data_IF_366821390390
#
_entry.id   IF_366821390390
#
_cell.length_a   1.000
_cell.length_b   1.000
_cell.length_c   1.000
_cell.angle_alpha   90.00
_cell.angle_beta   90.00
_cell.angle_gamma   90.00
#
_symmetry.space_group_name_H-M   'P 1'
#
loop_
_entity.id
_entity.type
_entity.pdbx_description
1 polymer ?
#
# COMPACT_ATOMS: atom_id res chain seq x y z
N UNK A 1 -4.64 73.17 56.93
CA UNK A 1 -4.92 72.09 55.42
C UNK A 1 -3.93 71.07 55.13
N UNK A 2 -4.84 69.90 55.71
CA UNK A 2 -3.60 68.71 55.75
C UNK A 2 -3.98 68.05 53.77
N UNK A 3 -3.23 67.78 53.65
CA UNK A 3 -2.81 67.27 52.55
C UNK A 3 -2.59 65.61 52.29
N UNK A 4 -3.69 65.12 52.48
CA UNK A 4 -3.92 63.60 51.87
C UNK A 4 -3.01 63.44 51.11
N UNK A 5 -2.12 62.27 51.59
CA UNK A 5 -0.99 61.59 50.22
C UNK A 5 -1.80 60.52 49.75
N UNK A 6 -1.98 60.33 48.73
CA UNK A 6 -2.75 59.71 48.13
C UNK A 6 -1.39 57.85 47.63
N UNK A 7 -1.32 57.07 48.42
CA UNK A 7 -0.32 55.93 48.18
C UNK A 7 -0.61 55.42 46.47
N UNK A 8 0.32 54.99 46.45
CA UNK A 8 -0.49 54.29 44.64
C UNK A 8 -0.82 52.76 45.14
N UNK A 9 -1.40 52.25 43.74
CA UNK A 9 -2.57 51.34 43.81
C UNK A 9 -0.97 49.79 44.07
N UNK A 10 -0.92 49.05 44.75
CA UNK A 10 -0.38 47.86 44.64
C UNK A 10 -0.05 46.80 42.97
N UNK A 11 1.00 46.86 42.66
CA UNK A 11 1.70 46.11 41.70
C UNK A 11 1.28 44.83 41.41
N UNK A 12 0.51 44.46 41.51
CA UNK A 12 0.06 42.94 41.54
C UNK A 12 -0.20 42.51 39.82
N UNK A 13 0.12 42.69 38.81
CA UNK A 13 0.07 42.02 37.77
C UNK A 13 1.25 40.88 37.05
N UNK A 14 2.50 41.06 37.68
CA UNK A 14 3.28 40.53 37.18
C UNK A 14 3.82 38.70 37.26
N UNK A 15 2.89 38.14 38.42
CA UNK A 15 2.97 37.09 38.68
C UNK A 15 2.55 36.03 37.80
N UNK A 16 0.91 36.36 37.80
CA UNK A 16 -0.09 35.65 36.90
C UNK A 16 0.55 35.62 35.72
N UNK A 17 1.21 36.56 34.58
CA UNK A 17 1.68 36.47 33.24
C UNK A 17 3.17 35.51 33.62
N UNK A 18 3.79 35.53 34.70
CA UNK A 18 4.96 34.81 34.39
C UNK A 18 4.66 33.14 34.42
N UNK A 19 3.30 32.92 35.35
CA UNK A 19 3.62 31.67 35.63
C UNK A 19 2.41 30.89 34.39
N UNK A 20 1.64 31.85 33.55
CA UNK A 20 1.05 31.31 32.41
C UNK A 20 1.89 31.23 31.42
N UNK A 21 2.84 32.18 31.19
CA UNK A 21 4.24 31.73 30.41
C UNK A 21 4.81 30.46 30.97
N UNK A 22 4.76 30.40 32.09
CA UNK A 22 5.55 28.96 32.52
C UNK A 22 4.46 27.35 32.08
N UNK A 23 3.29 27.84 32.48
CA UNK A 23 1.99 27.04 31.63
C UNK A 23 2.49 26.83 30.01
N UNK A 24 2.27 28.31 29.11
CA UNK A 24 2.71 27.48 27.95
C UNK A 24 3.99 27.04 27.15
N UNK A 25 4.82 27.49 27.96
CA UNK A 25 6.31 26.54 28.04
C UNK A 25 5.99 25.04 28.35
N UNK A 26 5.44 24.69 29.48
CA UNK A 26 5.30 23.36 29.92
C UNK A 26 4.73 22.57 28.64
N UNK A 27 3.49 23.26 28.05
CA UNK A 27 2.94 22.47 27.22
C UNK A 27 3.30 22.38 25.82
N UNK A 28 4.50 23.49 25.37
CA UNK A 28 4.96 23.08 24.18
C UNK A 28 6.20 22.12 24.34
N UNK A 29 6.87 21.84 25.41
CA UNK A 29 7.58 20.91 26.07
C UNK A 29 6.85 19.56 25.42
N UNK A 30 5.70 19.81 26.40
CA UNK A 30 4.67 18.34 26.22
C UNK A 30 4.44 17.72 25.19
N UNK A 31 4.12 18.87 24.72
CA UNK A 31 3.49 18.80 23.03
C UNK A 31 4.65 18.03 22.08
N UNK A 32 6.04 18.86 22.59
CA UNK A 32 6.87 18.69 21.36
C UNK A 32 7.80 17.28 21.86
N UNK A 33 7.68 16.80 23.27
CA UNK A 33 8.40 15.62 23.81
C UNK A 33 7.50 14.33 23.46
N UNK A 34 6.24 14.61 23.16
CA UNK A 34 5.06 13.37 22.77
C UNK A 34 5.20 13.71 21.24
N UNK A 35 5.29 14.56 20.18
CA UNK A 35 5.24 14.71 18.99
C UNK A 35 6.92 14.03 18.65
N UNK A 36 7.84 14.29 19.73
CA UNK A 36 9.38 12.95 19.20
C UNK A 36 9.11 11.73 19.53
N UNK A 37 8.46 11.18 20.87
CA UNK A 37 8.04 10.04 20.99
C UNK A 37 7.20 9.18 20.11
N UNK A 38 6.34 10.10 19.80
CA UNK A 38 5.42 9.71 18.42
C UNK A 38 6.05 9.27 17.44
N UNK A 39 7.12 10.00 16.86
CA UNK A 39 7.87 10.49 15.70
C UNK A 39 8.79 8.78 15.96
N UNK A 40 9.73 8.29 17.21
CA UNK A 40 10.52 8.18 16.93
C UNK A 40 10.05 6.24 17.10
N UNK A 41 8.99 6.57 18.00
CA UNK A 41 8.09 5.13 17.69
C UNK A 41 7.53 4.78 15.94
N UNK A 42 6.84 5.91 15.05
CA UNK A 42 6.89 5.47 13.82
C UNK A 42 8.27 5.56 13.38
N UNK A 43 9.32 5.93 13.88
CA UNK A 43 10.69 5.23 13.17
C UNK A 43 11.11 4.36 13.08
N UNK A 44 11.20 3.75 14.37
CA UNK A 44 11.67 2.67 14.81
C UNK A 44 10.70 1.08 14.27
N UNK A 45 9.40 1.37 14.02
CA UNK A 45 8.27 0.09 13.66
C UNK A 45 9.06 0.07 12.40
N UNK A 46 8.69 1.13 11.72
CA UNK A 46 9.49 1.24 9.76
C UNK A 46 10.40 0.32 9.57
N UNK A 47 11.36 1.08 10.58
CA UNK A 47 12.86 0.31 10.52
C UNK A 47 12.96 -1.46 10.25
N UNK A 48 11.75 -1.64 11.17
CA UNK A 48 11.74 -3.15 11.59
C UNK A 48 10.88 -3.96 9.78
N UNK A 49 9.78 -2.84 9.37
CA UNK A 49 9.19 -3.18 7.57
C UNK A 49 10.02 -3.01 6.83
N UNK A 50 11.64 -2.52 6.68
CA UNK A 50 11.67 -1.98 5.77
C UNK A 50 13.01 -3.27 5.27
N UNK A 51 12.96 -3.94 4.19
CA UNK A 51 13.35 -4.94 3.89
C UNK A 51 14.01 -4.55 2.27
N UNK A 52 15.20 -4.51 2.23
CA UNK A 52 15.71 -3.83 1.09
C UNK A 52 15.92 -4.81 0.33
N UNK A 53 15.64 -4.20 -1.46
CA UNK A 53 15.74 -5.44 -2.47
C UNK A 53 17.59 -5.76 -2.74
N UNK A 54 17.80 -7.27 -2.96
CA UNK A 54 18.97 -7.97 -2.97
C UNK A 54 19.74 -7.37 -4.58
N UNK A 55 19.66 -5.95 -4.88
CA UNK A 55 20.31 -5.89 -6.20
C UNK A 55 21.06 -4.86 -6.13
N UNK A 56 21.96 -4.89 -6.97
CA UNK A 56 22.64 -3.33 -6.92
C UNK A 56 22.28 -2.33 -7.29
N UNK A 57 23.05 -1.46 -7.05
CA UNK A 57 22.51 0.16 -7.35
C UNK A 57 22.59 0.43 -8.83
N UNK A 58 23.16 -0.30 -9.73
CA UNK A 58 23.02 0.11 -11.35
C UNK A 58 21.61 -1.37 -11.84
N UNK A 59 21.40 -1.75 -10.64
CA UNK A 59 20.11 -2.67 -11.14
C UNK A 59 18.66 -1.89 -11.03
N UNK A 60 18.85 -0.38 -10.12
CA UNK A 60 17.48 0.51 -9.77
C UNK A 60 17.66 1.80 -10.50
N UNK A 61 16.57 1.68 -10.82
CA UNK A 61 16.30 3.39 -11.32
C UNK A 61 16.43 4.03 -10.86
N UNK A 62 16.95 5.24 -11.03
CA UNK A 62 16.99 6.61 -9.92
C UNK A 62 15.61 6.74 -10.30
N UNK A 63 14.67 7.23 -8.87
CA UNK A 63 13.84 7.68 -9.15
C UNK A 63 14.11 8.48 -8.12
N UNK A 64 13.30 10.28 -8.27
CA UNK A 64 13.98 11.30 -7.34
C UNK A 64 12.46 11.84 -6.96
N UNK A 65 11.50 11.11 -6.05
CA UNK A 65 10.48 11.41 -5.30
C UNK A 65 9.76 13.01 -4.88
N UNK A 66 10.83 13.86 -4.52
CA UNK A 66 10.61 14.82 -4.65
C UNK A 66 10.37 16.19 -5.66
N UNK A 67 10.70 15.38 -6.72
CA UNK A 67 10.35 16.05 -7.99
C UNK A 67 9.05 15.37 -8.87
N UNK A 68 8.46 14.56 -7.85
CA UNK A 68 7.41 14.14 -8.21
C UNK A 68 7.82 13.11 -9.81
N UNK A 69 8.92 12.50 -9.81
CA UNK A 69 9.04 11.05 -10.69
C UNK A 69 8.20 10.57 -10.99
N UNK A 70 7.55 9.99 -12.13
CA UNK A 70 6.39 8.83 -11.34
C UNK A 70 7.13 7.28 -11.56
N UNK A 71 6.24 6.73 -10.81
CA UNK A 71 6.85 5.16 -9.67
C UNK A 71 6.34 4.01 -9.67
N UNK A 72 6.61 3.00 -9.77
CA UNK A 72 6.47 1.61 -10.08
C UNK A 72 6.41 0.56 -8.66
N UNK A 73 5.32 0.09 -7.83
CA UNK A 73 5.26 -0.45 -6.82
C UNK A 73 4.26 -1.67 -6.81
N UNK A 74 4.90 -3.11 -7.00
CA UNK A 74 4.64 -4.41 -6.51
C UNK A 74 3.98 -4.71 -5.24
N UNK A 75 2.84 -4.87 -5.36
CA UNK A 75 1.77 -5.49 -4.22
C UNK A 75 1.73 -7.04 -4.21
N UNK A 76 2.19 -7.24 -3.40
CA UNK A 76 2.10 -8.65 -2.93
C UNK A 76 1.48 -8.81 -1.47
N UNK A 77 -0.29 -9.63 -1.65
CA UNK A 77 -1.08 -10.58 -0.70
C UNK A 77 -0.66 -11.47 -0.77
N UNK A 78 0.05 -12.44 0.49
CA UNK A 78 0.70 -13.62 0.54
C UNK A 78 -0.37 -13.94 1.71
N UNK A 79 -0.65 -15.58 1.24
CA UNK A 79 -0.89 -16.16 2.20
C UNK A 79 0.27 -17.21 3.41
N UNK A 80 0.64 -16.42 3.81
CA UNK A 80 1.60 -17.42 4.62
C UNK A 80 1.21 -18.08 5.45
N UNK A 81 1.45 -19.64 5.84
CA UNK A 81 1.54 -20.12 6.67
C UNK A 81 2.14 -20.90 7.78
N UNK A 82 1.54 -20.96 8.67
CA UNK A 82 3.56 -21.46 9.69
C UNK A 82 3.69 -23.02 9.14
N UNK A 83 5.11 -22.69 8.76
CA UNK A 83 6.58 -23.31 8.13
C UNK A 83 6.36 -23.27 6.64
N UNK A 84 5.67 -22.39 6.03
CA UNK A 84 5.40 -22.20 4.77
C UNK A 84 6.00 -20.68 4.10
N UNK A 85 6.73 -20.66 3.41
CA UNK A 85 7.23 -18.70 2.78
C UNK A 85 5.81 -18.51 2.38
N UNK A 86 4.61 -19.51 1.63
CA UNK A 86 3.45 -18.49 1.57
C UNK A 86 3.68 -18.57 -0.05
N UNK A 87 2.71 -18.15 -0.70
CA UNK A 87 2.83 -18.00 -2.39
C UNK A 87 1.84 -16.45 -2.05
N UNK A 88 2.00 -15.55 -3.30
CA UNK A 88 1.43 -14.45 -3.21
C UNK A 88 0.10 -14.82 -4.37
N UNK A 89 -1.06 -14.91 -3.42
CA UNK A 89 -2.82 -14.82 -4.00
C UNK A 89 -3.26 -13.45 -5.44
N UNK A 90 -2.18 -12.68 -5.08
CA UNK A 90 -2.37 -11.35 -5.15
C UNK A 90 -1.29 -10.74 -5.47
N UNK A 91 -0.95 -10.62 -7.20
CA UNK A 91 0.29 -9.70 -7.54
C UNK A 91 -0.57 -8.51 -8.28
N UNK A 92 -0.12 -6.86 -7.47
CA UNK A 92 -0.98 -6.18 -8.61
C UNK A 92 0.34 -5.03 -8.50
N UNK A 93 0.74 -5.03 -10.02
CA UNK A 93 1.36 -3.31 -10.32
C UNK A 93 0.74 -2.13 -10.17
N UNK A 94 0.95 -1.17 -9.53
CA UNK A 94 0.49 0.37 -9.28
C UNK A 94 1.51 1.20 -9.76
N UNK A 95 1.23 2.06 -11.01
CA UNK A 95 2.21 2.73 -11.16
C UNK A 95 1.66 4.39 -11.08
N UNK A 96 2.19 5.43 -10.29
CA UNK A 96 1.60 6.55 -9.78
C UNK A 96 2.60 7.81 -10.54
N UNK A 97 1.90 8.31 -11.45
CA UNK A 97 2.63 9.38 -12.40
C UNK A 97 1.64 11.14 -11.56
N UNK A 98 2.72 11.89 -11.26
CA UNK A 98 2.24 12.95 -10.37
C UNK A 98 1.59 13.82 -11.37
N UNK A 99 2.45 13.72 -12.43
CA UNK A 99 2.45 14.64 -14.40
C UNK A 99 0.78 14.63 -14.29
N UNK A 100 0.72 13.19 -14.86
CA UNK A 100 -0.67 13.08 -15.19
C UNK A 100 -1.81 12.95 -14.03
N UNK A 101 -1.50 13.18 -12.71
CA UNK A 101 -1.95 12.73 -11.98
C UNK A 101 -3.48 11.81 -11.21
N UNK A 102 -2.14 10.37 -11.74
CA UNK A 102 -3.00 9.03 -12.21
C UNK A 102 -2.49 8.26 -11.58
N UNK A 103 -2.86 7.07 -11.53
CA UNK A 103 -2.25 5.65 -10.59
C UNK A 103 -3.13 4.49 -11.41
N UNK A 104 -2.29 3.78 -12.41
CA UNK A 104 -2.39 2.76 -12.91
C UNK A 104 -2.02 1.40 -12.06
N UNK A 105 -3.28 0.79 -12.19
CA UNK A 105 -3.31 -0.26 -11.67
C UNK A 105 -3.27 -1.52 -12.04
N UNK A 106 -2.51 -2.89 -12.34
CA UNK A 106 -2.05 -3.73 -13.54
C UNK A 106 -2.44 -5.02 -12.32
N UNK A 107 -3.01 -5.79 -12.41
CA UNK A 107 -3.78 -7.11 -11.75
C UNK A 107 -2.98 -8.05 -13.15
N UNK A 108 -1.63 -9.09 -11.85
CA UNK A 108 -1.00 -10.33 -12.43
C UNK A 108 -1.94 -11.34 -12.18
N UNK A 109 -2.36 -11.96 -12.98
CA UNK A 109 -2.86 -13.36 -12.50
C UNK A 109 -1.96 -14.11 -12.14
N UNK A 110 -2.12 -14.86 -10.74
CA UNK A 110 -1.34 -15.51 -10.36
C UNK A 110 -0.21 -17.25 -11.02
N UNK A 111 -1.48 -17.70 -12.00
CA UNK A 111 -1.08 -18.44 -12.70
C UNK A 111 -0.57 -18.19 -13.77
N UNK A 112 -0.15 -17.10 -14.18
CA UNK A 112 0.51 -16.93 -15.60
C UNK A 112 2.09 -17.73 -16.01
N UNK A 113 1.61 -18.08 -16.86
CA UNK A 113 2.57 -19.01 -17.34
C UNK A 113 4.43 -18.13 -17.79
N UNK A 114 5.34 -17.77 -17.23
CA UNK A 114 6.53 -17.21 -17.65
C UNK A 114 7.22 -17.56 -17.10
N UNK A 115 8.71 -17.52 -17.61
CA UNK A 115 10.28 -18.15 -17.26
C UNK A 115 10.00 -17.42 -16.12
N UNK A 116 10.89 -18.04 -15.28
CA UNK A 116 10.75 -17.56 -13.73
C UNK A 116 12.64 -17.47 -13.53
N UNK A 117 12.65 -16.05 -13.05
CA UNK A 117 14.39 -15.69 -13.26
C UNK A 117 15.11 -16.09 -12.05
N UNK A 118 16.68 -16.36 -12.69
CA UNK A 118 17.03 -16.95 -11.65
C UNK A 118 17.01 -18.42 -11.54
N UNK A 119 15.84 -18.76 -11.95
CA UNK A 119 15.50 -20.57 -12.20
C UNK A 119 15.85 -21.44 -13.44
N UNK A 120 15.70 -20.65 -14.22
CA UNK A 120 15.68 -21.22 -15.68
C UNK A 120 14.76 -21.93 -16.20
N UNK A 121 13.55 -21.64 -15.73
CA UNK A 121 12.56 -22.50 -15.50
C UNK A 121 11.46 -21.88 -16.03
N UNK A 122 9.85 -22.78 -16.64
CA UNK A 122 9.14 -21.82 -17.13
C UNK A 122 7.97 -22.31 -15.73
N UNK A 123 7.26 -21.93 -15.30
CA UNK A 123 6.30 -22.26 -14.07
C UNK A 123 5.61 -20.73 -14.04
N UNK A 124 4.36 -20.94 -12.94
CA UNK A 124 3.19 -19.95 -12.61
C UNK A 124 4.23 -19.13 -11.85
N UNK A 125 3.79 -17.61 -12.60
CA UNK A 125 4.58 -16.27 -12.11
C UNK A 125 4.63 -16.24 -9.95
N UNK A 126 3.43 -16.90 -9.61
CA UNK A 126 3.55 -16.97 -7.82
C UNK A 126 4.61 -17.92 -7.68
N UNK A 127 4.87 -18.93 -8.30
CA UNK A 127 5.93 -19.64 -7.47
C UNK A 127 7.44 -18.96 -8.01
N UNK A 128 7.68 -18.15 -8.18
CA UNK A 128 8.67 -17.16 -8.28
C UNK A 128 8.93 -16.58 -6.89
N UNK A 129 8.17 -16.71 -5.91
CA UNK A 129 7.94 -16.34 -4.58
C UNK A 129 8.27 -17.33 -3.51
N UNK A 130 7.73 -18.80 -3.93
CA UNK A 130 8.12 -19.82 -2.95
C UNK A 130 9.47 -19.86 -3.31
N UNK A 131 10.71 -19.98 -4.51
CA UNK A 131 11.33 -20.08 -4.87
C UNK A 131 12.25 -19.20 -4.44
N UNK A 132 12.62 -17.77 -4.07
CA UNK A 132 13.36 -17.19 -4.18
C UNK A 132 13.15 -15.50 -3.28
N UNK A 133 11.62 -15.58 -3.03
CA UNK A 133 11.22 -14.43 -2.22
C UNK A 133 11.02 -13.54 -2.72
N UNK A 134 10.63 -12.14 -2.14
CA UNK A 134 10.47 -11.03 -3.08
C UNK A 134 11.40 -10.76 -4.23
N UNK A 135 12.34 -10.78 -4.04
CA UNK A 135 13.73 -10.45 -4.72
C UNK A 135 13.30 -11.37 -6.44
N UNK A 136 13.22 -12.69 -6.13
CA UNK A 136 13.49 -13.47 -7.61
C UNK A 136 11.92 -13.20 -8.04
N UNK A 137 10.64 -12.62 -6.86
CA UNK A 137 9.27 -12.31 -7.82
C UNK A 137 9.50 -11.26 -8.95
N UNK A 138 10.34 -10.29 -8.20
CA UNK A 138 10.36 -9.03 -8.47
C UNK A 138 10.99 -9.18 -10.17
N UNK A 139 12.30 -9.11 -10.24
CA UNK A 139 13.13 -9.94 -11.07
C UNK A 139 11.76 -10.54 -11.99
N UNK A 140 11.31 -11.50 -11.81
CA UNK A 140 10.51 -12.50 -12.55
C UNK A 140 9.09 -11.47 -13.35
N UNK A 141 8.46 -10.76 -12.35
CA UNK A 141 7.63 -9.69 -12.88
C UNK A 141 8.18 -8.74 -13.95
N UNK A 142 9.13 -7.78 -13.54
CA UNK A 142 10.48 -7.26 -14.66
C UNK A 142 10.19 -7.65 -15.77
N UNK A 143 10.80 -8.94 -15.93
CA UNK A 143 11.53 -9.47 -17.33
C UNK A 143 9.75 -9.77 -17.67
N UNK A 144 8.33 -10.51 -17.52
CA UNK A 144 7.41 -11.23 -17.83
C UNK A 144 6.84 -9.03 -18.34
N UNK A 145 6.53 -8.09 -17.67
CA UNK A 145 6.15 -6.48 -17.92
C UNK A 145 7.10 -6.12 -18.80
N UNK A 146 8.47 -6.36 -18.56
CA UNK A 146 9.50 -5.53 -19.62
C UNK A 146 9.38 -4.02 -18.34
N UNK A 147 8.88 -4.03 -17.40
CA UNK A 147 9.04 -2.68 -16.50
C UNK A 147 9.87 -2.81 -15.74
N UNK A 148 10.61 -1.74 -14.78
CA UNK A 148 11.10 -1.71 -13.67
C UNK A 148 10.04 -1.89 -12.74
N UNK A 149 10.34 -2.15 -11.69
CA UNK A 149 10.23 -1.94 -10.19
C UNK A 149 10.71 -1.81 -8.99
N UNK A 150 10.24 -0.32 -8.71
CA UNK A 150 11.21 0.83 -7.89
C UNK A 150 10.98 0.18 -6.73
N UNK A 151 9.66 -0.08 -6.58
CA UNK A 151 9.22 -0.32 -4.67
C UNK A 151 8.54 -1.83 -4.75
N UNK A 152 8.30 -1.99 -3.43
CA UNK A 152 7.27 -3.43 -3.13
C UNK A 152 6.43 -3.17 -2.14
N UNK A 153 5.12 -3.68 -1.89
CA UNK A 153 4.88 -3.75 -0.10
C UNK A 153 4.19 -5.57 -0.31
N UNK A 154 4.46 -6.05 0.49
CA UNK A 154 4.37 -7.63 1.08
C UNK A 154 3.39 -7.05 2.20
N UNK A 155 2.40 -7.70 2.23
CA UNK A 155 1.14 -7.87 3.41
C UNK A 155 0.63 -9.58 3.32
N UNK A 156 0.44 -9.38 3.93
CA UNK A 156 -0.19 -11.01 5.26
C UNK A 156 -1.51 -11.24 4.74
N UNK A 157 -2.51 -11.95 5.49
CA UNK A 157 -3.48 -11.52 5.79
C UNK A 157 -3.79 -10.98 6.88
N UNK A 158 -3.46 -11.06 7.95
CA UNK A 158 -3.35 -10.29 9.33
C UNK A 158 -3.34 -9.04 8.85
N UNK A 159 -2.02 -8.63 8.70
CA UNK A 159 -2.03 -7.16 8.48
C UNK A 159 -2.92 -6.47 6.95
N UNK A 160 -3.37 -7.59 6.18
CA UNK A 160 -4.50 -6.76 4.94
C UNK A 160 -5.77 -6.32 6.29
N UNK A 161 -6.00 -7.16 7.37
CA UNK A 161 -7.36 -6.99 7.87
C UNK A 161 -7.49 -5.58 8.15
N UNK A 162 -5.92 -5.93 9.45
CA UNK A 162 -5.36 -4.54 10.34
C UNK A 162 -5.30 -3.27 9.48
N UNK A 163 -4.60 -3.25 8.51
CA UNK A 163 -4.93 -2.23 7.56
C UNK A 163 -6.31 -1.20 7.06
N UNK A 164 -6.85 -2.21 6.86
CA UNK A 164 -8.38 -1.83 6.34
C UNK A 164 -9.19 -1.34 7.75
N UNK A 165 -8.98 -2.25 8.82
CA UNK A 165 -9.98 -1.47 10.20
C UNK A 165 -8.88 -0.11 10.73
N UNK A 166 -7.79 -0.22 10.64
CA UNK A 166 -6.74 1.31 11.03
C UNK A 166 -7.11 2.16 9.95
N UNK A 167 -8.22 2.23 8.54
CA UNK A 167 -8.39 3.49 7.99
C UNK A 167 -10.03 3.57 8.38
N UNK A 168 -10.43 2.96 9.46
CA UNK A 168 -12.16 2.65 9.96
C UNK A 168 -12.81 1.81 8.82
N UNK A 169 -12.25 0.93 7.83
CA UNK A 169 -12.99 0.29 7.25
C UNK A 169 -12.96 0.77 5.43
N UNK A 170 -13.36 0.14 4.52
CA UNK A 170 -13.36 0.30 3.64
C UNK A 170 -14.63 0.36 2.41
N UNK A 171 -15.50 1.22 1.78
CA UNK A 171 -16.52 1.22 1.22
C UNK A 171 -16.37 0.81 -0.08
N UNK A 172 -17.10 -0.52 -0.39
CA UNK A 172 -16.88 -1.03 -2.00
C UNK A 172 -18.19 -1.06 -2.38
N UNK A 173 -18.38 -0.39 -3.67
CA UNK A 173 -19.71 -0.65 -4.82
C UNK A 173 -19.33 -2.29 -5.20
N UNK A 174 -20.44 -2.98 -4.63
CA UNK A 174 -20.83 -4.67 -4.78
C UNK A 174 -21.45 -4.79 -6.04
N UNK A 175 -21.28 -5.39 -6.92
CA UNK A 175 -21.90 -5.63 -8.55
C UNK A 175 -22.08 -7.11 -8.25
N UNK A 176 -21.98 -8.42 -7.62
CA UNK A 176 -22.00 -9.77 -7.28
C UNK A 176 -23.18 -9.96 -5.76
N UNK A 177 -24.35 -10.59 -5.83
CA UNK A 177 -24.55 -11.21 -5.05
C UNK A 177 -24.17 -12.15 -4.64
N UNK A 178 -23.92 -12.44 -3.51
CA UNK A 178 -22.84 -13.61 -2.80
C UNK A 178 -22.94 -13.73 -1.18
N UNK A 179 -22.78 -15.31 -0.49
CA UNK A 179 -22.55 -15.34 0.11
C UNK A 179 -21.39 -16.37 0.92
N UNK A 180 -20.12 -15.72 1.67
CA UNK A 180 -19.28 -16.49 1.77
C UNK A 180 -18.36 -16.82 3.15
N UNK A 181 -18.32 -17.54 3.69
CA UNK A 181 -17.45 -18.20 5.17
C UNK A 181 -18.54 -17.20 6.26
N UNK A 182 -19.80 -17.09 6.22
CA UNK A 182 -20.68 -16.52 7.25
C UNK A 182 -20.91 -14.88 6.73
N UNK A 183 -20.69 -14.52 5.96
CA UNK A 183 -20.79 -13.42 5.33
C UNK A 183 -21.45 -12.95 4.55
N UNK A 184 -22.43 -12.45 4.35
CA UNK A 184 -23.53 -12.04 3.05
C UNK A 184 -22.91 -10.63 2.11
N UNK A 185 -22.69 -10.68 1.11
CA UNK A 185 -22.43 -9.11 0.19
C UNK A 185 -23.32 -9.37 -0.74
N UNK A 186 -24.51 -8.50 -0.32
CA UNK A 186 -25.59 -8.15 -1.11
C UNK A 186 -25.35 -6.83 -2.18
N UNK A 187 -25.67 -6.88 -3.63
CA UNK A 187 -25.56 -5.78 -4.65
C UNK A 187 -25.36 -4.38 -4.29
N UNK A 188 -24.65 -3.48 -4.11
CA UNK A 188 -25.17 -1.85 -3.82
C UNK A 188 -23.87 -1.79 -3.29
N UNK A 189 -23.67 -0.31 -2.53
CA UNK A 189 -22.74 0.02 -1.43
C UNK A 189 -22.49 -0.98 -0.34
N UNK A 190 -20.98 -1.88 -0.24
CA UNK A 190 -21.11 -1.91 1.02
C UNK A 190 -20.05 -1.78 2.10
N UNK A 191 -20.27 -0.86 3.58
CA UNK A 191 -19.31 -1.06 4.12
C UNK A 191 -18.46 -2.19 5.01
N UNK A 192 -16.99 -2.38 4.67
CA UNK A 192 -16.79 -3.47 5.07
C UNK A 192 -15.39 -3.30 6.27
N UNK A 193 -15.48 -3.81 7.16
CA UNK A 193 -14.31 -4.03 8.04
C UNK A 193 -13.28 -4.66 7.89
N UNK A 194 -11.79 -5.18 8.31
CA UNK A 194 -10.93 -5.98 7.62
C UNK A 194 -11.19 -7.32 7.41
N UNK A 195 -12.08 -7.84 8.33
CA UNK A 195 -12.37 -9.26 8.44
C UNK A 195 -13.17 -9.86 7.02
N UNK A 196 -14.52 -8.98 6.97
CA UNK A 196 -15.12 -8.73 5.57
C UNK A 196 -14.39 -8.30 4.36
N UNK A 197 -13.60 -7.78 4.09
CA UNK A 197 -12.82 -7.09 3.10
C UNK A 197 -12.14 -8.38 2.62
N UNK A 198 -11.91 -9.25 3.73
CA UNK A 198 -10.75 -10.40 3.44
C UNK A 198 -11.44 -11.20 2.92
N UNK A 199 -12.75 -11.76 3.17
CA UNK A 199 -13.82 -12.57 3.01
C UNK A 199 -14.33 -11.96 1.62
N UNK A 200 -14.31 -10.57 1.50
CA UNK A 200 -14.77 -10.57 0.30
C UNK A 200 -13.84 -10.67 -1.26
N UNK A 201 -12.59 -10.23 -0.87
CA UNK A 201 -11.74 -10.06 -1.58
C UNK A 201 -11.00 -11.72 -2.15
N UNK A 202 -11.64 -12.94 -0.94
CA UNK A 202 -10.81 -14.18 -1.40
C UNK A 202 -11.91 -14.92 -2.18
N UNK A 203 -13.08 -14.63 -2.36
CA UNK A 203 -13.98 -15.47 -2.86
C UNK A 203 -13.54 -15.58 -4.33
N UNK A 204 -14.41 -16.64 -4.66
CA UNK A 204 -13.65 -17.30 -6.27
C UNK A 204 -15.12 -18.23 -6.80
N UNK A 205 -15.65 -19.44 -5.90
CA UNK A 205 -15.88 -20.48 -6.31
C UNK A 205 -17.17 -19.77 -6.89
N UNK A 206 -17.71 -18.95 -6.43
CA UNK A 206 -19.64 -18.68 -6.46
C UNK A 206 -19.29 -17.63 -7.65
N UNK A 207 -18.23 -17.26 -7.94
CA UNK A 207 -18.27 -16.20 -9.46
C UNK A 207 -18.28 -16.42 -10.83
N UNK A 208 -19.29 -16.38 -11.22
CA UNK A 208 -19.51 -16.33 -12.41
C UNK A 208 -18.19 -15.97 -13.65
N UNK A 209 -17.09 -15.12 -13.44
CA UNK A 209 -15.79 -14.59 -13.51
C UNK A 209 -14.96 -15.47 -13.16
N UNK A 210 -14.73 -16.77 -12.34
CA UNK A 210 -13.58 -16.89 -11.20
C UNK A 210 -12.83 -16.25 -10.96
N UNK A 211 -11.41 -16.55 -11.36
CA UNK A 211 -10.55 -15.76 -10.88
C UNK A 211 -10.59 -14.39 -11.10
N UNK A 212 -11.19 -13.80 -12.31
CA UNK A 212 -11.00 -12.81 -13.02
C UNK A 212 -12.06 -11.61 -12.02
N UNK A 213 -13.11 -12.23 -11.34
CA UNK A 213 -13.77 -11.57 -10.56
C UNK A 213 -13.18 -11.23 -8.96
N UNK A 214 -12.17 -12.53 -8.71
CA UNK A 214 -11.58 -12.22 -7.15
C UNK A 214 -10.85 -10.86 -7.45
N UNK A 215 -9.70 -10.87 -8.88
CA UNK A 215 -9.28 -9.86 -8.91
C UNK A 215 -9.72 -8.62 -9.08
N UNK A 216 -10.86 -8.42 -9.47
CA UNK A 216 -11.67 -7.28 -9.37
C UNK A 216 -12.14 -6.48 -8.09
N UNK A 217 -13.01 -7.83 -7.41
CA UNK A 217 -12.95 -7.46 -5.92
C UNK A 217 -11.35 -7.19 -5.11
N UNK A 218 -10.34 -7.82 -5.57
CA UNK A 218 -9.38 -6.97 -5.19
C UNK A 218 -8.90 -5.57 -5.36
N UNK A 219 -9.11 -5.24 -6.27
CA UNK A 219 -8.76 -4.05 -7.11
C UNK A 219 -9.98 -2.88 -6.24
N UNK A 220 -11.04 -3.60 -6.54
CA UNK A 220 -11.89 -2.54 -5.43
C UNK A 220 -11.60 -2.30 -3.99
N UNK A 221 -10.99 -2.81 -3.30
CA UNK A 221 -10.63 -2.54 -2.07
C UNK A 221 -9.44 -1.93 -2.00
N UNK A 222 -8.53 -2.21 -2.95
CA UNK A 222 -7.32 -1.18 -2.56
C UNK A 222 -7.70 0.40 -3.14
N UNK A 223 -8.31 0.09 -4.08
CA UNK A 223 -9.04 1.47 -4.57
C UNK A 223 -10.17 2.30 -3.04
N UNK A 224 -10.86 1.54 -2.54
CA UNK A 224 -11.08 1.90 -1.61
C UNK A 224 -9.98 2.44 -0.20
N UNK A 225 -9.39 1.42 -0.21
CA UNK A 225 -8.55 2.19 1.06
C UNK A 225 -7.18 2.87 0.40
N UNK A 226 -7.20 3.22 -0.67
CA UNK A 226 -6.34 4.35 -1.47
C UNK A 226 -7.21 5.50 -0.76
N UNK A 227 -8.65 5.69 -1.40
CA UNK A 227 -9.65 6.15 -0.90
C UNK A 227 -9.26 6.96 0.84
N UNK A 228 -9.82 6.28 1.76
CA UNK A 228 -9.85 6.52 2.90
C UNK A 228 -8.72 6.98 3.69
N UNK A 229 -7.19 6.10 3.73
CA UNK A 229 -6.21 6.45 3.91
C UNK A 229 -5.93 7.47 3.24
N UNK A 230 -6.23 8.73 2.61
CA UNK A 230 -5.55 9.99 2.51
C UNK A 230 -6.58 10.81 3.62
N UNK A 231 -7.54 10.33 3.98
CA UNK A 231 -8.91 11.32 4.27
C UNK A 231 -8.16 11.51 6.17
N UNK A 232 -7.33 10.30 6.26
CA UNK A 232 -6.66 10.31 7.53
C UNK A 232 -5.51 11.50 7.72
N UNK A 233 -6.40 12.90 8.39
CA UNK A 233 -5.45 14.11 9.01
C UNK A 233 -4.86 13.72 10.57
N UNK A 234 -5.04 13.19 10.96
CA UNK A 234 -4.99 13.05 12.61
C UNK A 234 -3.56 12.34 12.73
N UNK A 235 -2.78 12.58 13.25
CA UNK A 235 -1.50 12.03 13.70
C UNK A 235 -1.65 11.10 15.09
N UNK A 236 -2.96 10.96 15.85
CA UNK A 236 -3.26 9.71 16.48
C UNK A 236 -3.86 8.52 15.68
N UNK A 237 -4.20 8.36 14.32
CA UNK A 237 -4.55 7.00 14.17
C UNK A 237 -3.28 6.65 13.12
N UNK A 238 -2.47 7.57 12.96
CA UNK A 238 -0.55 6.85 12.34
C UNK A 238 0.18 5.99 13.48
N UNK A 239 -0.27 6.09 14.61
CA UNK A 239 -0.07 5.42 15.86
C UNK A 239 0.20 3.89 15.30
N UNK A 240 -1.29 3.72 15.05
CA UNK A 240 -2.48 2.50 15.09
C UNK A 240 -2.11 1.66 13.99
N UNK A 241 -2.03 2.52 12.93
CA UNK A 241 -1.37 1.76 11.74
C UNK A 241 -0.41 1.51 11.68
N UNK A 242 1.28 1.98 12.54
CA UNK A 242 2.44 1.68 12.30
C UNK A 242 2.66 0.19 13.15
N UNK A 243 2.17 0.45 14.05
CA UNK A 243 1.87 -0.31 15.11
C UNK A 243 1.29 -1.89 14.31
N UNK A 244 0.72 -2.35 13.77
CA UNK A 244 -0.33 -2.76 12.34
C UNK A 244 0.99 -3.35 11.62
N UNK A 245 1.76 -2.13 11.22
CA UNK A 245 2.07 -2.27 9.67
C UNK A 245 3.69 -3.17 10.16
N UNK A 246 4.44 -3.28 11.41
CA UNK A 246 5.14 -3.52 11.93
C UNK A 246 6.08 -5.13 12.02
N UNK A 247 4.52 -5.62 11.74
CA UNK A 247 4.39 -7.22 11.90
C UNK A 247 4.08 -7.57 10.62
N UNK A 248 3.19 -7.10 9.80
CA UNK A 248 2.68 -7.67 9.26
C UNK A 248 2.69 -7.48 7.82
N UNK A 249 3.21 -6.45 7.57
CA UNK A 249 3.85 -5.37 6.14
C UNK A 249 5.49 -5.64 6.14
N UNK A 250 6.32 -5.59 4.85
CA UNK A 250 7.52 -5.80 4.57
C UNK A 250 7.57 -4.54 2.88
N UNK A 251 8.64 -3.89 3.06
CA UNK A 251 8.56 -2.98 2.01
C UNK A 251 10.03 -2.57 1.76
N UNK A 252 11.01 -2.12 0.70
CA UNK A 252 11.69 -1.21 0.09
C UNK A 252 11.59 0.12 0.68
N UNK A 253 10.61 0.55 0.89
CA UNK A 253 10.58 1.65 1.25
C UNK A 253 10.89 2.47 2.29
N UNK A 254 11.61 3.43 2.00
CA UNK A 254 12.08 3.70 3.76
C UNK A 254 10.89 4.77 4.08
N UNK A 255 11.04 5.33 5.51
CA UNK A 255 10.44 6.38 6.01
C UNK A 255 10.38 7.84 5.32
N UNK A 256 11.56 8.63 5.00
CA UNK A 256 11.89 9.19 4.15
C UNK A 256 10.50 9.11 2.93
N UNK A 257 11.09 8.09 1.97
CA UNK A 257 10.11 7.99 0.84
C UNK A 257 8.84 7.84 0.69
N UNK A 258 8.22 7.47 2.06
CA UNK A 258 6.55 7.35 2.23
C UNK A 258 6.24 8.53 2.84
N UNK A 259 6.96 9.61 3.14
CA UNK A 259 6.71 11.21 3.60
C UNK A 259 6.33 12.07 2.22
N UNK A 260 7.52 11.20 1.36
CA UNK A 260 7.60 12.37 -0.04
C UNK A 260 6.67 11.57 -1.21
N UNK A 261 6.25 10.18 -1.28
CA UNK A 261 5.04 9.93 -1.70
C UNK A 261 4.15 10.66 -1.28
N UNK A 262 3.57 10.89 0.17
CA UNK A 262 2.36 11.20 0.89
C UNK A 262 2.49 12.71 0.28
N UNK A 263 3.81 13.37 0.07
CA UNK A 263 2.94 14.93 0.19
C UNK A 263 3.55 15.25 -1.54
N UNK A 264 4.03 14.48 -2.45
CA UNK A 264 4.01 14.77 -4.17
C UNK A 264 2.97 13.85 -4.25
N UNK A 265 2.67 12.68 -4.17
CA UNK A 265 1.42 12.16 -5.01
C UNK A 265 0.56 11.77 -4.69
N UNK A 266 -0.01 12.84 -3.59
CA UNK A 266 -1.43 12.69 -3.11
C UNK A 266 -2.70 12.97 -4.46
N UNK A 267 -2.66 13.86 -5.57
CA UNK A 267 -3.23 14.57 -6.24
C UNK A 267 -3.61 12.69 -7.18
N UNK A 268 -2.72 12.11 -7.81
CA UNK A 268 -2.75 10.59 -7.95
C UNK A 268 -3.82 9.98 -7.74
N UNK A 269 -4.40 10.14 -6.78
CA UNK A 269 -5.62 8.99 -6.35
C UNK A 269 -6.88 9.66 -7.20
N UNK A 270 -6.87 10.40 -7.51
CA UNK A 270 -8.66 10.61 -8.14
C UNK A 270 -8.85 10.62 -9.35
N UNK A 271 -7.63 9.79 -9.92
CA UNK A 271 -8.08 9.04 -11.28
C UNK A 271 -7.05 7.54 -11.32
N UNK A 272 -7.89 7.19 -10.99
CA UNK A 272 -7.11 5.38 -11.05
C UNK A 272 -7.34 4.41 -11.86
N UNK A 273 -6.76 4.47 -12.99
CA UNK A 273 -6.78 3.65 -14.01
C UNK A 273 -7.06 1.68 -14.10
N UNK A 274 -8.13 0.91 -14.30
CA UNK A 274 -7.99 -0.45 -13.95
C UNK A 274 -6.93 -1.10 -15.02
N UNK A 275 -6.06 -1.51 -15.39
CA UNK A 275 -5.79 -2.60 -16.33
C UNK A 275 -5.79 -4.08 -16.26
N UNK A 276 -6.83 -4.76 -17.28
CA UNK A 276 -6.89 -5.98 -16.56
C UNK A 276 -5.81 -6.68 -18.17
N UNK A 277 -4.90 -8.01 -17.80
CA UNK A 277 -4.08 -8.67 -18.71
C UNK A 277 -5.22 -9.85 -19.24
N UNK A 278 -5.27 -9.71 -20.19
CA UNK A 278 -5.97 -10.93 -21.51
C UNK A 278 -4.97 -12.17 -21.59
N UNK A 279 -5.62 -13.05 -21.37
CA UNK A 279 -4.94 -14.20 -21.53
C UNK A 279 -6.19 -15.03 -22.19
N UNK A 280 -5.62 -16.49 -22.09
CA UNK A 280 -6.37 -17.96 -21.83
C UNK A 280 -5.65 -18.85 -20.78
N UNK A 281 -6.72 -19.43 -20.55
CA UNK A 281 -6.38 -20.76 -19.51
C UNK A 281 -6.00 -21.86 -20.38
N UNK A 282 -4.87 -22.52 -20.02
CA UNK A 282 -4.36 -24.00 -20.28
C UNK A 282 -4.23 -24.93 -19.40
N UNK A 283 -4.33 -25.81 -19.73
CA UNK A 283 -4.18 -27.08 -18.73
C UNK A 283 -2.73 -28.19 -19.46
N UNK A 284 -1.79 -28.19 -19.09
CA UNK A 284 -0.68 -28.89 -18.69
C UNK A 284 0.20 -30.01 -18.26
N UNK A 285 -0.52 -31.07 -18.42
CA UNK A 285 -0.02 -32.68 -17.10
C UNK A 285 -1.30 -32.24 -16.26
N UNK A 286 -2.20 -31.89 -15.99
CA UNK A 286 -3.20 -31.85 -15.09
C UNK A 286 -2.77 -30.78 -14.19
N UNK A 287 -2.00 -29.59 -14.20
CA UNK A 287 -1.92 -28.54 -14.32
C UNK A 287 -2.31 -27.03 -14.87
N UNK A 288 -2.79 -26.34 -14.38
CA UNK A 288 -3.92 -25.04 -15.03
C UNK A 288 -2.72 -23.91 -14.90
N UNK A 289 -2.36 -23.17 -16.16
CA UNK A 289 -1.97 -22.18 -16.66
C UNK A 289 -2.43 -21.17 -17.30
N UNK A 290 -2.45 -19.28 -16.99
CA UNK A 290 -2.92 -18.64 -17.99
C UNK A 290 -1.90 -18.19 -18.79
N UNK A 291 -1.90 -18.36 -20.21
CA UNK A 291 -0.81 -17.91 -21.21
C UNK A 291 -1.31 -16.10 -21.71
N UNK A 292 -0.41 -15.53 -21.39
CA UNK A 292 -0.67 -14.00 -22.27
C UNK A 292 0.14 -14.37 -22.99
N UNK A 293 -0.55 -13.58 -24.22
CA UNK A 293 0.37 -13.56 -26.12
C UNK A 293 0.94 -12.63 -25.59
N UNK A 294 2.38 -12.77 -26.19
CA UNK A 294 3.37 -12.07 -26.70
C UNK A 294 2.70 -10.25 -27.32
N UNK A 295 1.85 -9.74 -27.43
CA UNK A 295 0.99 -9.28 -28.21
C UNK A 295 0.62 -8.15 -27.41
N UNK A 296 0.11 -8.47 -26.38
CA UNK A 296 -0.62 -8.25 -24.84
C UNK A 296 0.48 -7.94 -24.01
N UNK A 297 1.47 -8.96 -23.96
CA UNK A 297 2.39 -8.19 -22.93
C UNK A 297 3.41 -6.93 -23.59
N UNK A 298 3.41 -6.77 -24.61
CA UNK A 298 3.75 -6.09 -25.85
C UNK A 298 3.14 -4.90 -25.39
N UNK A 299 2.38 -4.59 -25.82
CA UNK A 299 0.93 -3.54 -25.65
C UNK A 299 1.40 -2.96 -24.15
N UNK A 300 1.13 -4.15 -23.04
CA UNK A 300 0.95 -3.49 -21.62
C UNK A 300 2.01 -2.89 -21.41
N UNK A 301 3.31 -3.66 -21.72
CA UNK A 301 4.48 -2.93 -21.13
C UNK A 301 4.69 -1.85 -21.65
N UNK A 302 4.41 -0.95 -23.25
CA UNK A 302 4.48 -0.07 -23.75
C UNK A 302 3.09 1.23 -22.94
N UNK A 303 2.37 0.52 -22.60
CA UNK A 303 1.32 1.38 -21.76
C UNK A 303 1.98 1.74 -20.30
N UNK A 304 2.30 0.75 -19.85
CA UNK A 304 3.19 0.88 -18.22
C UNK A 304 4.52 1.88 -18.16
N UNK A 305 5.42 1.53 -19.65
CA UNK A 305 6.39 2.61 -19.85
C UNK A 305 6.05 4.13 -20.33
N UNK A 306 4.69 4.07 -21.09
CA UNK A 306 4.56 5.65 -21.06
C UNK A 306 4.04 6.19 -20.18
N UNK A 307 3.18 5.54 -19.00
CA UNK A 307 2.79 6.12 -17.77
C UNK A 307 3.77 6.45 -16.53
N UNK A 308 4.95 5.41 -17.05
CA UNK A 308 6.39 5.65 -16.21
C UNK A 308 7.39 6.66 -16.87
N UNK A 309 6.88 7.24 -17.78
CA UNK A 309 7.90 7.88 -18.69
C UNK A 309 9.22 7.96 -19.10
N UNK A 310 9.01 6.25 -19.58
CA UNK A 310 10.44 5.75 -19.73
C UNK A 310 10.63 5.19 -21.09
N UNK A 311 11.51 4.84 -21.84
CA UNK A 311 11.28 4.34 -23.23
C UNK A 311 11.89 2.76 -23.51
#
# INVERSE_FOLDING_TARGET
>A
MEQERISPPPKKRKLGLKITIGVIFLLIIGAGAYGFSVYNSVAGTLQKTHEPLKRSESEQRVVNLANGDPISILLFGVDQREGDRGRPDSLILLTANPGDKSIQMVSIPRDTYTEIIGKGIKDKINHSYTYGGVDMSIKTVENFLDVPIDYYVEVNMDGFKDLVDAVGGVTVDNTLDFSYERADFPVGQLELNGEEALKYSRMRAFDPQGDIGRQERQRKIIQAFIKEAVQIETLTNYGSILEVIGDNVKTNLTFEEMKEIQANYAETRHNLEQIQINGSGKEENGVYYYIVPEAERTKLSETVKKHLDIQ
#
